data_IF_704758736652
#
_entry.id   IF_704758736652
#
_cell.length_a   1.000
_cell.length_b   1.000
_cell.length_c   1.000
_cell.angle_alpha   90.00
_cell.angle_beta   90.00
_cell.angle_gamma   90.00
#
_symmetry.space_group_name_H-M   'P 1'
#
loop_
_entity.id
_entity.type
_entity.pdbx_description
1 polymer ?
#
# COMPACT_ATOMS: atom_id res chain seq x y z
N UNK A 1 -9.36 -26.53 -18.05
CA UNK A 1 -9.39 -25.56 -17.06
C UNK A 1 -8.23 -25.68 -16.33
N UNK A 2 -7.54 -24.61 -16.04
CA UNK A 2 -6.30 -24.32 -15.07
C UNK A 2 -6.35 -25.60 -13.83
N UNK A 3 -5.68 -26.51 -13.50
CA UNK A 3 -5.65 -26.82 -12.48
C UNK A 3 -5.23 -25.80 -11.23
N UNK A 4 -5.29 -25.64 -10.28
CA UNK A 4 -5.26 -25.18 -9.34
C UNK A 4 -3.44 -25.08 -8.98
N UNK A 5 -3.00 -24.32 -8.72
CA UNK A 5 -1.30 -24.42 -8.38
C UNK A 5 -1.03 -24.83 -6.92
N UNK A 6 0.05 -25.95 -6.71
CA UNK A 6 0.16 -27.32 -6.23
C UNK A 6 0.38 -26.32 -4.78
N UNK A 7 0.82 -25.00 -4.91
CA UNK A 7 0.85 -23.78 -3.65
C UNK A 7 -0.11 -23.68 -3.03
N UNK A 8 -1.50 -23.32 -4.23
CA UNK A 8 -2.95 -22.74 -3.35
C UNK A 8 -3.68 -23.78 -2.77
N UNK A 9 -3.15 -24.91 -3.04
CA UNK A 9 -3.99 -26.31 -2.03
C UNK A 9 -2.92 -26.53 -1.22
N UNK A 10 -2.32 -25.85 -0.93
CA UNK A 10 -1.73 -26.24 0.79
C UNK A 10 -2.85 -25.44 2.21
N UNK A 11 -2.17 -26.42 3.05
CA UNK A 11 -3.31 -25.45 3.91
C UNK A 11 -2.49 -24.36 4.46
N UNK A 12 -3.39 -23.50 5.30
CA UNK A 12 -2.80 -21.77 5.30
C UNK A 12 -1.87 -22.04 6.48
N UNK A 13 -1.86 -23.33 7.63
CA UNK A 13 -0.56 -23.33 8.51
C UNK A 13 0.66 -23.46 7.65
N UNK A 14 0.64 -23.69 6.32
CA UNK A 14 2.12 -24.38 5.57
C UNK A 14 2.30 -22.61 4.88
N UNK A 15 1.01 -22.18 4.49
CA UNK A 15 1.38 -20.79 3.54
C UNK A 15 2.39 -19.69 5.18
N UNK A 16 1.56 -19.64 6.00
CA UNK A 16 2.39 -19.07 6.84
C UNK A 16 3.85 -19.48 7.42
N UNK A 17 3.90 -20.92 7.86
CA UNK A 17 5.40 -21.75 7.38
C UNK A 17 6.38 -21.25 6.19
N UNK A 18 5.75 -21.31 5.28
CA UNK A 18 6.81 -20.56 3.77
C UNK A 18 6.85 -19.33 4.55
N UNK A 19 5.61 -18.26 4.50
CA UNK A 19 6.23 -17.27 4.68
C UNK A 19 7.34 -16.87 5.57
N UNK A 20 7.42 -17.34 6.79
CA UNK A 20 8.55 -17.02 7.91
C UNK A 20 9.70 -17.30 7.38
N UNK A 21 9.75 -18.12 6.52
CA UNK A 21 11.31 -18.46 5.85
C UNK A 21 11.50 -17.49 4.51
N UNK A 22 10.78 -16.75 4.09
CA UNK A 22 11.29 -15.60 3.12
C UNK A 22 11.76 -14.58 4.39
N UNK A 23 12.69 -14.40 3.04
CA UNK A 23 13.56 -12.97 3.42
C UNK A 23 12.39 -11.58 3.37
N UNK A 24 12.57 -10.55 3.98
CA UNK A 24 12.11 -9.05 3.72
C UNK A 24 11.89 -8.91 2.46
N UNK A 25 13.04 -9.51 1.38
CA UNK A 25 13.32 -8.33 0.09
C UNK A 25 14.13 -9.38 -0.38
N UNK A 26 14.39 -10.00 -1.86
CA UNK A 26 13.06 -9.67 -2.53
C UNK A 26 11.67 -10.44 -2.67
N UNK A 27 12.04 -11.91 -1.84
CA UNK A 27 10.76 -12.58 -1.83
C UNK A 27 9.70 -12.01 -1.30
N UNK A 28 9.71 -11.87 -0.32
CA UNK A 28 8.39 -11.35 0.22
C UNK A 28 7.42 -10.16 -0.02
N UNK A 29 8.20 -9.60 -0.35
CA UNK A 29 7.42 -8.19 -1.74
C UNK A 29 7.25 -8.67 -2.91
N UNK A 30 7.77 -9.79 -3.52
CA UNK A 30 7.50 -10.38 -5.05
C UNK A 30 6.09 -11.49 -5.27
N UNK A 31 5.80 -11.99 -3.77
CA UNK A 31 4.84 -12.51 -3.38
C UNK A 31 3.86 -11.87 -2.65
N UNK A 32 4.28 -10.91 -1.93
CA UNK A 32 2.81 -10.26 -1.94
C UNK A 32 2.22 -9.49 -3.05
N UNK A 33 3.16 -9.20 -3.97
CA UNK A 33 2.22 -8.52 -5.71
C UNK A 33 2.02 -9.38 -6.38
N UNK A 34 2.35 -10.85 -6.29
CA UNK A 34 1.52 -11.64 -7.30
C UNK A 34 0.35 -12.47 -6.73
N UNK A 35 0.21 -12.11 -5.81
CA UNK A 35 -1.27 -12.95 -5.23
C UNK A 35 -1.98 -12.03 -3.95
N UNK A 36 -2.80 -11.88 -3.85
CA UNK A 36 -4.32 -11.65 -2.88
C UNK A 36 -4.48 -12.05 -1.94
N UNK A 37 -4.43 -13.34 -1.86
CA UNK A 37 -4.00 -14.48 -0.64
C UNK A 37 -3.25 -14.35 -0.18
N UNK A 38 -1.79 -14.25 -0.44
CA UNK A 38 -0.16 -13.97 0.14
C UNK A 38 -0.49 -12.61 0.30
N UNK A 39 -0.57 -11.45 -0.46
CA UNK A 39 -1.23 -9.80 0.29
C UNK A 39 -1.91 -10.07 1.65
N UNK A 40 -2.67 -10.73 1.84
CA UNK A 40 -3.79 -10.65 3.05
C UNK A 40 -3.04 -11.39 4.19
N UNK A 41 -2.29 -12.48 3.91
CA UNK A 41 -1.24 -13.32 4.84
C UNK A 41 0.05 -12.56 5.64
N UNK A 42 0.23 -11.90 4.40
CA UNK A 42 1.92 -11.36 5.31
C UNK A 42 1.19 -10.45 5.61
N UNK A 43 2.24 -10.05 6.87
CA UNK A 43 2.27 -8.99 8.12
C UNK A 43 2.21 -7.01 7.24
N UNK A 44 0.85 -6.20 7.36
CA UNK A 44 0.73 -5.30 6.58
C UNK A 44 2.50 -4.25 7.13
N UNK A 45 2.89 -3.47 6.00
CA UNK A 45 4.21 -3.14 5.85
C UNK A 45 3.84 -1.64 6.64
N UNK A 46 4.82 -1.72 7.38
CA UNK A 46 5.15 -0.51 8.50
C UNK A 46 5.68 0.60 7.05
N UNK A 47 5.85 2.02 7.42
CA UNK A 47 6.64 3.19 6.16
C UNK A 47 7.82 3.11 6.39
N UNK A 48 8.86 2.21 7.24
CA UNK A 48 10.08 2.80 6.95
C UNK A 48 10.16 1.31 6.17
N UNK A 49 9.70 -0.05 6.49
CA UNK A 49 10.16 -1.01 5.33
C UNK A 49 9.79 -0.97 3.98
N UNK A 50 8.63 0.06 3.52
CA UNK A 50 7.99 0.63 2.82
C UNK A 50 8.78 1.40 1.54
N UNK A 51 9.71 2.44 2.48
CA UNK A 51 10.90 3.67 2.04
C UNK A 51 12.28 2.39 1.68
N UNK A 52 12.52 1.89 2.68
CA UNK A 52 13.22 0.74 2.04
C UNK A 52 13.46 0.08 1.10
N UNK A 53 12.18 -0.45 0.61
CA UNK A 53 11.88 -1.45 -0.61
C UNK A 53 11.80 -0.32 -1.84
N UNK A 54 11.40 0.98 -1.89
CA UNK A 54 11.61 2.08 -2.72
C UNK A 54 13.07 2.33 -3.28
N UNK A 55 14.25 1.89 -2.45
CA UNK A 55 15.51 2.09 -3.08
C UNK A 55 16.21 0.68 -3.37
N UNK A 56 15.03 -0.30 -3.67
CA UNK A 56 15.70 -1.69 -4.39
C UNK A 56 15.46 -1.65 -5.78
N UNK A 57 15.97 -2.61 -6.41
CA UNK A 57 16.91 -3.04 -8.09
C UNK A 57 14.95 -3.33 -8.42
N UNK A 58 14.04 -4.31 -7.00
CA UNK A 58 12.43 -4.33 -7.73
C UNK A 58 12.03 -2.90 -8.25
N UNK A 59 12.01 -1.95 -6.98
CA UNK A 59 10.73 -0.84 -7.15
C UNK A 59 11.26 -0.18 -8.09
N UNK A 60 12.67 -0.09 -8.62
CA UNK A 60 13.46 0.70 -10.06
C UNK A 60 12.92 0.13 -11.32
N UNK A 61 13.03 -1.12 -11.33
CA UNK A 61 12.30 -1.84 -12.17
C UNK A 61 10.97 -1.53 -13.02
N UNK A 62 9.85 -2.09 -11.26
CA UNK A 62 8.89 -1.92 -11.79
C UNK A 62 7.90 -0.46 -11.46
N UNK A 63 8.88 0.19 -11.53
CA UNK A 63 8.22 1.65 -11.60
C UNK A 63 7.16 1.95 -10.10
N UNK A 64 7.40 1.43 -8.79
CA UNK A 64 7.12 1.30 -7.72
C UNK A 64 7.36 2.40 -6.70
N UNK A 65 6.43 3.21 -6.12
CA UNK A 65 6.77 3.94 -4.60
C UNK A 65 5.64 3.87 -3.70
N UNK A 66 6.03 4.38 -2.55
CA UNK A 66 5.20 3.64 -1.35
C UNK A 66 4.72 5.27 -1.34
N UNK A 67 3.25 4.76 -0.93
CA UNK A 67 2.01 5.69 -1.18
C UNK A 67 1.80 5.91 1.02
N UNK A 68 1.88 7.48 1.59
CA UNK A 68 1.81 7.40 2.88
C UNK A 68 0.64 7.20 3.14
N UNK A 69 -0.40 7.52 2.70
CA UNK A 69 -1.80 7.65 2.89
C UNK A 69 -2.56 6.07 2.78
N UNK A 70 -2.42 5.11 1.83
CA UNK A 70 -3.01 3.40 1.83
C UNK A 70 -1.77 2.80 2.25
N UNK A 71 -0.70 3.00 2.71
CA UNK A 71 0.57 2.05 3.08
C UNK A 71 0.55 1.18 1.89
N UNK A 72 0.73 1.35 0.47
CA UNK A 72 1.01 0.69 -0.31
C UNK A 72 2.34 0.86 -1.23
N UNK A 73 2.92 0.07 -1.57
CA UNK A 73 3.52 0.56 -2.99
C UNK A 73 2.77 1.03 -4.17
N UNK A 74 2.71 1.68 -4.96
CA UNK A 74 1.81 1.99 -5.94
C UNK A 74 2.44 2.27 -7.18
N UNK A 75 2.12 1.99 -8.32
CA UNK A 75 2.87 2.61 -9.68
C UNK A 75 2.99 4.29 -10.14
N UNK A 76 4.45 4.08 -10.05
CA UNK A 76 4.88 5.62 -10.41
C UNK A 76 3.63 6.73 -11.27
N UNK A 77 2.72 6.16 -11.91
CA UNK A 77 1.70 6.70 -12.59
C UNK A 77 0.06 7.13 -11.92
N UNK A 78 0.75 6.39 -10.36
CA UNK A 78 -0.65 6.73 -9.87
C UNK A 78 -0.24 8.18 -8.45
N UNK A 79 0.18 8.45 -8.97
CA UNK A 79 0.94 10.06 -8.50
C UNK A 79 0.83 11.07 -9.01
N UNK A 80 0.34 12.09 -8.83
CA UNK A 80 0.11 13.36 -9.69
C UNK A 80 1.50 14.22 -9.89
N UNK A 81 1.76 14.17 -11.15
CA UNK A 81 2.68 15.06 -11.40
C UNK A 81 3.70 15.55 -10.88
N UNK A 82 3.25 16.36 -10.42
CA UNK A 82 4.35 17.33 -9.01
C UNK A 82 5.08 16.09 -8.35
N UNK A 83 4.25 15.42 -7.91
CA UNK A 83 5.04 14.12 -6.77
C UNK A 83 6.03 13.29 -7.37
N UNK A 84 5.53 13.11 -8.74
CA UNK A 84 6.58 12.20 -9.32
C UNK A 84 8.17 13.44 -9.65
N UNK A 85 7.85 14.48 -9.92
CA UNK A 85 9.27 15.79 -10.48
C UNK A 85 10.04 15.77 -9.07
N UNK A 86 9.03 16.29 -8.10
CA UNK A 86 9.66 16.90 -6.67
C UNK A 86 9.99 15.81 -6.02
N UNK A 87 9.12 14.63 -5.81
CA UNK A 87 9.34 14.11 -4.84
C UNK A 87 10.22 12.92 -5.38
N UNK A 88 10.97 12.44 -6.41
CA UNK A 88 11.74 11.61 -6.71
C UNK A 88 12.38 10.41 -5.75
N UNK A 89 12.99 9.41 -5.63
CA UNK A 89 13.06 8.57 -4.82
C UNK A 89 14.23 9.02 -3.73
N UNK A 90 13.72 9.18 -2.83
CA UNK A 90 14.28 9.37 -1.34
C UNK A 90 14.41 10.69 -1.21
N UNK A 91 13.40 11.78 -1.96
CA UNK A 91 12.95 13.00 -0.98
C UNK A 91 13.09 13.19 0.19
N UNK A 92 13.04 14.52 0.24
CA UNK A 92 13.16 14.99 2.13
C UNK A 92 11.66 14.89 2.06
N UNK A 93 10.67 15.56 0.90
CA UNK A 93 9.12 15.35 1.67
C UNK A 93 8.51 13.84 0.83
N UNK A 94 8.93 12.60 1.28
CA UNK A 94 8.67 11.66 0.72
C UNK A 94 7.46 10.72 1.50
N UNK A 95 7.67 11.10 3.12
CA UNK A 95 6.19 10.69 3.79
C UNK A 95 4.95 11.83 3.68
N UNK A 96 5.07 13.04 2.55
CA UNK A 96 3.82 13.65 2.53
C UNK A 96 3.21 13.03 1.38
N UNK A 97 4.38 11.92 0.45
CA UNK A 97 3.40 11.58 -0.72
C UNK A 97 2.26 10.21 -0.71
N UNK A 98 1.82 10.73 -1.46
CA UNK A 98 0.18 10.25 -1.26
C UNK A 98 -0.45 9.87 -3.20
N UNK A 99 -0.66 8.87 -3.15
CA UNK A 99 -1.05 8.44 -4.60
C UNK A 99 -2.59 9.75 -4.66
N UNK A 100 -2.93 9.47 -6.32
CA UNK A 100 -4.18 9.97 -6.90
C UNK A 100 -5.47 10.09 -5.52
N UNK A 101 -5.94 8.68 -5.75
CA UNK A 101 -6.76 8.45 -4.61
C UNK A 101 -7.15 8.93 -3.09
N UNK A 102 -5.71 8.64 -3.08
CA UNK A 102 -5.82 9.39 -1.35
C UNK A 102 -5.44 10.72 -0.96
N UNK A 103 -5.38 11.09 -2.06
CA UNK A 103 -5.62 13.08 -2.44
C UNK A 103 -6.51 13.52 -2.70
N UNK A 104 -7.10 12.67 -3.69
CA UNK A 104 -8.64 12.97 -3.46
C UNK A 104 -9.61 12.49 -2.69
N UNK A 105 -9.69 11.58 -1.48
CA UNK A 105 -10.20 11.22 -0.63
C UNK A 105 -9.88 12.05 0.29
N UNK A 106 -8.71 12.62 0.51
CA UNK A 106 -8.33 13.77 1.40
C UNK A 106 -8.54 15.13 1.19
N UNK A 107 -9.43 15.48 0.11
CA UNK A 107 -10.08 16.91 -0.51
C UNK A 107 -11.55 16.65 -0.40
N UNK A 108 -12.00 15.18 -0.56
CA UNK A 108 -13.30 15.25 -0.17
C UNK A 108 -13.90 15.24 1.55
N UNK A 109 -12.68 14.77 2.17
CA UNK A 109 -12.90 14.97 3.82
C UNK A 109 -12.58 16.25 3.93
N UNK A 110 -11.86 17.43 3.43
CA UNK A 110 -11.27 18.12 3.76
C UNK A 110 -12.27 19.47 2.95
N UNK A 111 -13.41 19.51 2.54
CA UNK A 111 -14.25 20.18 1.51
C UNK A 111 -15.38 20.11 2.37
N UNK A 112 -15.73 19.29 3.83
CA UNK A 112 -16.93 19.23 4.19
C UNK A 112 -18.03 20.42 4.63
N UNK A 113 -18.89 20.73 3.61
CA UNK A 113 -19.88 20.22 4.81
C UNK A 113 -19.87 20.50 6.01
N UNK A 114 -20.41 22.00 5.92
CA UNK A 114 -21.08 21.68 7.58
C UNK A 114 -22.11 20.75 8.42
N UNK A 115 -21.42 19.95 9.46
CA UNK A 115 -22.52 19.33 10.13
C UNK A 115 -23.74 20.54 10.41
N UNK A 116 -25.24 19.56 9.94
CA UNK A 116 -26.56 20.21 10.72
C UNK A 116 -27.35 19.07 10.76
N UNK A 117 -27.98 19.14 11.54
CA UNK A 117 -29.14 17.96 11.64
C UNK A 117 -28.87 17.45 13.12
N UNK A 118 -28.53 18.05 14.47
CA UNK A 118 -29.04 17.42 15.62
C UNK A 118 -29.98 17.00 15.13
N UNK A 119 -30.98 15.80 15.60
CA UNK A 119 -32.41 15.58 15.84
C UNK A 119 -32.27 14.56 17.48
N UNK A 120 -32.10 15.50 18.61
CA UNK A 120 -32.25 14.89 19.98
C UNK A 120 -32.59 16.11 20.84
N UNK A 121 -34.17 15.94 21.35
CA UNK A 121 -34.50 16.51 21.58
C UNK A 121 -33.74 16.83 23.17
N UNK A 122 -33.40 18.27 23.79
CA UNK A 122 -33.78 18.33 25.50
C UNK A 122 -35.04 19.55 25.44
N UNK A 123 -36.00 19.36 25.95
CA UNK A 123 -36.89 20.17 26.76
C UNK A 123 -35.73 20.66 27.95
N UNK A 124 -35.57 21.53 28.13
CA UNK A 124 -35.79 22.59 29.23
C UNK A 124 -35.26 24.31 29.20
#
# INVERSE_FOLDING_TARGET
>A
MPSPSPLMTLPRELHLSIIDQLDFFPSSMTLRLANTHFYNLLKPLNYQEMLAVEKSDYALFHDVVPCHGCRRLRPGHKFNEYQRHVCVRGCQHREERTCIECNVRAIYDSSGREGGGGGGGLFQ
#
